data_IF_123402664368
#
_entry.id   IF_123402664368
#
_cell.length_a   1.000
_cell.length_b   1.000
_cell.length_c   1.000
_cell.angle_alpha   90.00
_cell.angle_beta   90.00
_cell.angle_gamma   90.00
#
_symmetry.space_group_name_H-M   'P 1'
#
loop_
_entity.id
_entity.type
_entity.pdbx_description
1 polymer ?
#
# COMPACT_ATOMS: atom_id res chain seq x y z
N UNK A 1 2.52 -5.42 -8.52
CA UNK A 1 3.31 -4.78 -7.23
C UNK A 1 4.11 -6.07 -6.99
N UNK A 2 5.74 -5.61 -6.51
CA UNK A 2 5.98 -5.89 -6.18
C UNK A 2 6.89 -6.18 -4.59
N UNK A 3 7.11 -7.30 -3.99
CA UNK A 3 7.37 -6.95 -2.58
C UNK A 3 8.60 -7.99 -2.10
N UNK A 4 9.37 -7.62 -1.33
CA UNK A 4 10.75 -8.10 -1.22
C UNK A 4 10.47 -8.07 0.87
N UNK A 5 11.04 -9.63 1.02
CA UNK A 5 10.77 -9.84 2.31
C UNK A 5 12.18 -10.00 2.92
N UNK A 6 12.35 -9.21 4.07
CA UNK A 6 13.87 -9.00 4.31
C UNK A 6 13.66 -10.06 5.97
N UNK A 7 15.30 -10.51 5.84
CA UNK A 7 14.64 -11.13 7.54
C UNK A 7 14.47 -10.55 8.98
N UNK A 8 14.93 -9.57 8.60
CA UNK A 8 14.08 -8.54 9.51
C UNK A 8 12.55 -7.71 9.97
N UNK A 9 12.02 -8.74 9.27
CA UNK A 9 10.31 -8.71 9.30
C UNK A 9 10.18 -7.53 8.35
N UNK A 10 11.13 -6.32 7.88
CA UNK A 10 10.62 -5.23 7.19
C UNK A 10 10.35 -5.95 5.81
N UNK A 11 9.11 -5.39 5.43
CA UNK A 11 9.05 -5.74 3.90
C UNK A 11 9.33 -3.68 3.02
N UNK A 12 9.77 -4.58 1.73
CA UNK A 12 10.12 -3.94 1.22
C UNK A 12 9.52 -3.51 -0.28
N UNK A 13 9.55 -2.75 -1.51
CA UNK A 13 8.27 -3.15 -2.55
C UNK A 13 8.47 -1.95 -3.89
N UNK A 14 7.66 -2.07 -4.88
CA UNK A 14 7.21 -1.37 -5.55
C UNK A 14 5.89 -1.67 -6.01
N UNK A 15 5.58 -0.89 -6.22
CA UNK A 15 3.44 -0.37 -6.58
C UNK A 15 3.31 0.01 -7.86
N UNK A 16 2.70 -0.51 -9.00
CA UNK A 16 2.34 0.36 -10.08
C UNK A 16 0.89 0.62 -9.75
N UNK A 17 -0.11 1.72 -9.97
CA UNK A 17 -1.16 1.93 -10.31
C UNK A 17 -1.52 2.56 -11.48
N UNK A 18 -1.93 1.64 -12.39
CA UNK A 18 -2.70 2.40 -13.37
C UNK A 18 -4.61 2.46 -13.54
N UNK A 19 -4.42 3.46 -13.22
CA UNK A 19 -5.77 4.40 -13.44
C UNK A 19 -6.30 4.60 -15.09
N UNK A 20 -7.63 4.21 -15.39
CA UNK A 20 -7.66 4.66 -16.82
C UNK A 20 -7.52 6.03 -17.30
N UNK A 21 -7.81 6.88 -16.56
CA UNK A 21 -7.96 7.91 -16.41
C UNK A 21 -7.43 8.94 -15.64
N UNK A 22 -6.40 8.61 -15.10
CA UNK A 22 -5.59 9.44 -13.90
C UNK A 22 -4.15 8.61 -14.20
N UNK A 23 -3.06 9.90 -13.88
CA UNK A 23 -2.04 9.61 -13.75
C UNK A 23 -1.30 8.43 -13.62
N UNK A 24 -0.31 7.91 -14.17
CA UNK A 24 0.43 6.06 -13.52
C UNK A 24 1.16 7.01 -12.47
N UNK A 25 0.61 6.18 -11.58
CA UNK A 25 1.35 6.35 -10.61
C UNK A 25 2.46 5.19 -9.74
N UNK A 26 3.71 4.98 -10.23
CA UNK A 26 4.87 4.22 -9.86
C UNK A 26 5.07 4.79 -8.56
N UNK A 27 5.41 3.51 -7.45
CA UNK A 27 6.38 4.35 -6.35
C UNK A 27 6.98 3.00 -5.22
N UNK A 28 7.42 3.28 -4.35
CA UNK A 28 8.24 2.21 -3.48
C UNK A 28 7.27 1.80 -2.80
N UNK A 29 7.43 0.52 -1.91
CA UNK A 29 6.47 0.63 -0.68
C UNK A 29 7.64 0.37 0.91
N UNK A 30 7.32 0.77 1.46
CA UNK A 30 7.99 0.50 3.47
C UNK A 30 7.01 -0.21 4.44
N UNK A 31 7.14 -1.27 4.70
CA UNK A 31 6.08 -1.33 5.50
C UNK A 31 6.45 -2.81 6.48
N UNK A 32 5.84 -3.27 7.02
CA UNK A 32 5.36 -4.55 8.07
C UNK A 32 4.83 -5.44 8.02
N UNK A 33 4.59 -6.75 8.34
CA UNK A 33 3.17 -7.48 8.56
C UNK A 33 3.10 -7.21 10.10
N UNK A 34 1.64 -6.98 10.39
CA UNK A 34 0.95 -7.12 11.80
C UNK A 34 0.17 -8.06 11.56
N UNK A 35 0.56 -9.48 12.15
CA UNK A 35 -0.55 -10.41 12.00
C UNK A 35 -0.80 -10.93 10.39
N UNK A 36 -1.81 -10.68 9.74
CA UNK A 36 -2.37 -11.25 8.81
C UNK A 36 -2.33 -9.65 7.73
N UNK A 37 -1.81 -8.75 8.02
CA UNK A 37 -2.33 -7.67 7.61
C UNK A 37 -0.89 -6.81 7.06
N UNK A 38 -0.65 -6.47 6.07
CA UNK A 38 0.47 -5.43 5.62
C UNK A 38 0.60 -4.25 5.40
N UNK A 39 0.82 -3.32 6.55
CA UNK A 39 1.03 -2.25 6.50
C UNK A 39 2.72 -1.46 5.72
N UNK A 40 2.02 -0.55 5.03
CA UNK A 40 3.53 0.13 4.31
C UNK A 40 2.82 1.74 4.05
N UNK A 41 4.15 2.42 3.84
CA UNK A 41 4.15 3.59 3.50
C UNK A 41 4.59 3.50 2.03
N UNK A 42 3.79 3.80 1.02
CA UNK A 42 3.36 4.33 -0.34
C UNK A 42 4.40 5.71 -0.73
N UNK A 43 4.92 5.84 -1.19
CA UNK A 43 6.01 6.57 -2.09
C UNK A 43 6.08 6.92 -3.17
N UNK A 44 5.53 8.09 -3.69
CA UNK A 44 5.23 8.07 -5.16
C UNK A 44 5.66 9.90 -5.50
N UNK A 45 5.73 9.81 -6.77
CA UNK A 45 6.26 11.31 -7.06
C UNK A 45 5.26 11.60 -8.03
N UNK A 46 4.60 12.55 -7.76
CA UNK A 46 3.35 13.11 -9.20
C UNK A 46 4.16 13.70 -10.11
N UNK A 47 3.53 13.79 -11.60
CA UNK A 47 3.64 14.34 -12.89
C UNK A 47 4.11 16.16 -12.59
N UNK A 48 3.60 16.58 -11.38
CA UNK A 48 3.78 17.98 -10.73
C UNK A 48 5.30 18.06 -9.79
N UNK A 49 6.27 16.84 -9.62
CA UNK A 49 7.03 16.80 -8.95
C UNK A 49 6.59 16.52 -7.94
N UNK A 50 5.71 16.81 -6.98
CA UNK A 50 5.45 16.59 -5.25
C UNK A 50 5.59 15.25 -4.97
N UNK A 51 6.22 15.11 -4.09
CA UNK A 51 6.49 13.92 -2.89
C UNK A 51 5.53 13.93 -2.63
N UNK A 52 4.26 12.44 -2.89
CA UNK A 52 3.38 11.95 -1.46
C UNK A 52 3.77 10.78 -0.97
N UNK A 53 3.24 10.31 0.39
CA UNK A 53 3.37 9.64 1.46
C UNK A 53 2.34 9.08 1.47
N UNK A 54 1.31 8.08 1.20
CA UNK A 54 0.23 7.62 1.63
C UNK A 54 0.26 5.86 1.80
N UNK A 55 -0.54 6.06 2.83
CA UNK A 55 -0.33 4.83 3.82
C UNK A 55 -1.23 3.61 3.44
N UNK A 56 -0.89 2.49 3.30
CA UNK A 56 -1.83 1.49 2.63
C UNK A 56 -1.98 0.68 3.78
N UNK A 57 -2.66 0.01 3.75
CA UNK A 57 -2.71 -1.55 4.51
C UNK A 57 -3.61 -2.99 3.35
N UNK A 58 -2.44 -3.74 3.39
CA UNK A 58 -3.10 -5.29 2.27
C UNK A 58 -3.39 -6.47 3.26
N UNK A 59 -4.58 -6.72 3.43
CA UNK A 59 -4.92 -7.75 4.18
C UNK A 59 -4.57 -9.47 3.45
N UNK A 60 -3.83 -10.13 3.74
CA UNK A 60 -3.38 -11.31 3.51
C UNK A 60 -4.21 -12.52 3.65
N UNK A 61 -5.25 -12.82 2.88
CA UNK A 61 -6.22 -13.82 2.71
C UNK A 61 -6.49 -14.68 1.22
N UNK A 62 -6.49 -15.86 1.98
CA UNK A 62 -7.12 -16.97 0.60
C UNK A 62 -5.47 -17.03 -0.40
N UNK A 63 -4.18 -16.49 0.03
CA UNK A 63 -3.13 -16.45 -1.02
C UNK A 63 -3.16 -14.92 -1.58
N UNK A 64 -4.03 -14.13 -1.12
CA UNK A 64 -4.28 -13.04 -2.05
C UNK A 64 -4.03 -11.58 -1.28
N UNK A 65 -3.20 -10.52 -1.26
CA UNK A 65 -3.22 -9.57 -0.95
C UNK A 65 -4.81 -8.37 -0.93
N UNK A 66 -5.32 -8.27 0.21
CA UNK A 66 -6.65 -6.78 -0.39
C UNK A 66 -6.78 -5.92 0.22
N UNK A 67 -6.50 -4.80 -0.85
CA UNK A 67 -6.39 -3.35 -0.32
C UNK A 67 -7.15 -3.17 0.50
N UNK A 68 -7.16 -2.53 1.88
CA UNK A 68 -8.19 -1.85 2.36
C UNK A 68 -8.63 -0.46 2.22
N UNK A 69 -9.55 0.10 2.56
CA UNK A 69 -9.99 1.44 3.02
C UNK A 69 -10.09 1.91 4.37
N UNK A 70 -9.30 2.57 4.35
CA UNK A 70 -9.15 3.32 6.09
C UNK A 70 -9.48 5.29 5.68
N UNK A 71 -10.11 5.88 6.86
CA UNK A 71 -9.25 6.76 7.09
C UNK A 71 -8.04 7.15 7.20
N UNK A 72 -7.96 8.65 6.43
CA UNK A 72 -6.42 8.88 6.45
C UNK A 72 -6.85 10.56 6.91
N UNK A 73 -6.02 10.84 7.50
CA UNK A 73 -5.12 11.89 7.83
C UNK A 73 -3.83 12.46 7.55
N UNK A 74 -3.70 13.78 7.09
CA UNK A 74 -2.40 14.23 6.59
C UNK A 74 -2.10 15.57 7.81
N UNK A 75 -0.94 14.77 8.22
CA UNK A 75 -0.22 16.31 8.91
C UNK A 75 1.30 16.48 8.15
N UNK A 76 1.37 17.54 8.41
CA UNK A 76 3.53 18.04 7.65
C UNK A 76 3.20 17.41 6.49
N UNK A 77 2.39 16.90 5.76
CA UNK A 77 2.83 16.22 4.47
C UNK A 77 2.83 15.33 4.58
N UNK A 78 2.46 14.60 5.37
CA UNK A 78 2.40 12.88 5.53
C UNK A 78 1.48 12.41 5.76
N UNK A 79 0.83 11.40 5.13
CA UNK A 79 -0.56 10.62 5.49
C UNK A 79 -0.32 9.33 6.50
N UNK A 80 -1.63 9.61 7.34
CA UNK A 80 -1.43 8.29 8.17
C UNK A 80 -2.82 7.78 8.19
N UNK A 81 -3.20 6.64 8.50
CA UNK A 81 -4.09 5.86 9.04
C UNK A 81 -4.76 6.90 10.68
N UNK A 82 -5.73 7.32 10.37
CA UNK A 82 -6.57 7.71 11.76
C UNK A 82 -6.41 6.54 12.75
N UNK A 83 -5.77 6.96 13.88
CA UNK A 83 -5.94 5.81 14.79
C UNK A 83 -7.29 5.48 15.72
N UNK A 84 -7.44 4.57 16.20
CA UNK A 84 -8.53 3.99 16.45
C UNK A 84 -9.78 3.78 14.89
N UNK A 85 -9.47 3.94 14.00
CA UNK A 85 -10.63 4.11 12.96
C UNK A 85 -10.36 2.13 11.98
N UNK A 86 -11.17 1.63 11.95
CA UNK A 86 -11.21 0.18 11.28
C UNK A 86 -10.97 0.55 9.93
N UNK A 87 -9.76 -0.93 9.34
CA UNK A 87 -9.51 -0.19 7.62
C UNK A 87 -10.79 -1.62 7.17
N UNK A 88 -11.46 -0.81 6.68
CA UNK A 88 -12.57 -1.80 5.84
C UNK A 88 -12.11 -2.51 4.50
N UNK A 89 -11.76 -4.02 4.46
CA UNK A 89 -11.38 -4.82 3.42
C UNK A 89 -12.44 -4.90 2.42
N UNK A 90 -13.32 -5.28 2.80
CA UNK A 90 -14.87 -5.85 2.53
C UNK A 90 -14.91 -4.83 0.76
N UNK A 91 -14.94 -3.67 1.39
CA UNK A 91 -15.40 -2.36 0.04
C UNK A 91 -13.70 -2.31 -0.46
N UNK A 92 -12.40 -3.14 -0.64
CA UNK A 92 -11.57 -2.86 -1.06
C UNK A 92 -11.15 -2.83 -2.44
N UNK A 93 -10.47 -1.56 -3.12
CA UNK A 93 -10.17 -1.28 -4.19
C UNK A 93 -9.59 -2.15 -5.02
N UNK A 94 -8.38 -3.17 -4.61
CA UNK A 94 -7.74 -4.00 -5.77
C UNK A 94 -7.10 -5.10 -4.81
N UNK A 95 -7.38 -5.86 -5.29
CA UNK A 95 -7.18 -7.61 -5.06
C UNK A 95 -6.14 -7.94 -6.03
N UNK A 96 -5.09 -8.35 -4.88
CA UNK A 96 -3.46 -8.73 -5.40
C UNK A 96 -3.45 -10.68 -5.47
N UNK A 97 -3.37 -11.28 -6.28
CA UNK A 97 -3.05 -12.34 -6.57
C UNK A 97 -1.57 -12.34 -6.53
N UNK A 98 -0.77 -13.89 -5.91
CA UNK A 98 0.53 -13.84 -6.43
C UNK A 98 0.69 -14.71 -7.31
N UNK A 99 1.74 -14.28 -8.08
CA UNK A 99 2.57 -14.69 -9.52
C UNK A 99 3.94 -15.39 -9.47
N UNK A 100 4.30 -16.09 -9.92
CA UNK A 100 5.41 -16.69 -9.67
C UNK A 100 6.41 -15.46 -10.66
N UNK A 101 7.62 -14.97 -9.83
CA UNK A 101 8.31 -14.10 -10.57
C UNK A 101 9.18 -15.33 -12.06
N UNK A 102 9.21 -14.43 -13.31
CA UNK A 102 9.78 -15.09 -14.24
C UNK A 102 11.20 -14.22 -13.93
#
# INVERSE_FOLDING_TARGET
>A
MVLKNYASGKVGGTLKVDYTESPKNTGTLDGKFRGDTLFVDYRFTSETKTLYTNPLAFLRKDGKLIMGVGQIETTMGRSYFVKNKPINFEVGKFTFETQNCK
#
